data_IF_878457093835
#
_entry.id   IF_878457093835
#
_cell.length_a   1.000
_cell.length_b   1.000
_cell.length_c   1.000
_cell.angle_alpha   90.00
_cell.angle_beta   90.00
_cell.angle_gamma   90.00
#
_symmetry.space_group_name_H-M   'P 1'
#
loop_
_entity.id
_entity.type
_entity.pdbx_description
1 polymer ?
#
# COMPACT_ATOMS: atom_id res chain seq x y z
N UNK A 1 4.13 22.99 -27.59
CA UNK A 1 3.73 21.24 -27.32
C UNK A 1 2.47 21.59 -26.72
N UNK A 2 1.52 20.66 -26.82
CA UNK A 2 0.26 21.02 -25.91
C UNK A 2 0.21 20.39 -24.52
N UNK A 3 -0.78 20.68 -23.77
CA UNK A 3 -0.60 20.37 -22.46
C UNK A 3 -0.20 18.66 -21.92
N UNK A 4 -1.14 18.11 -22.94
CA UNK A 4 -1.41 16.44 -22.35
C UNK A 4 0.18 16.13 -22.94
N UNK A 5 0.95 16.20 -24.00
CA UNK A 5 1.97 16.56 -24.17
C UNK A 5 3.27 16.53 -23.43
N UNK A 6 2.79 17.83 -22.70
CA UNK A 6 3.82 18.05 -21.13
C UNK A 6 3.29 17.02 -20.26
N UNK A 7 2.23 16.51 -19.97
CA UNK A 7 2.11 15.48 -18.69
C UNK A 7 2.48 14.30 -19.25
N UNK A 8 2.63 14.08 -20.64
CA UNK A 8 3.07 12.65 -20.84
C UNK A 8 4.88 12.99 -20.38
N UNK A 9 5.49 13.64 -20.90
CA UNK A 9 6.94 13.65 -20.56
C UNK A 9 6.93 13.61 -19.24
N UNK A 10 5.97 14.27 -18.16
CA UNK A 10 6.32 14.63 -17.05
C UNK A 10 6.61 12.85 -15.80
N UNK A 11 5.02 12.47 -17.21
CA UNK A 11 4.95 11.02 -16.40
C UNK A 11 6.57 9.89 -16.61
N UNK A 12 6.78 10.33 -18.14
CA UNK A 12 7.91 9.36 -18.15
C UNK A 12 9.19 9.90 -17.80
N UNK A 13 9.22 10.89 -17.30
CA UNK A 13 10.65 11.51 -16.70
C UNK A 13 10.86 10.54 -15.36
N UNK A 14 9.66 10.58 -14.34
CA UNK A 14 9.03 10.52 -13.20
C UNK A 14 9.59 8.80 -13.15
N UNK A 15 9.27 8.11 -14.48
CA UNK A 15 9.26 6.41 -14.46
C UNK A 15 10.83 6.20 -14.46
N UNK A 16 11.47 7.34 -15.14
CA UNK A 16 12.82 6.88 -15.59
C UNK A 16 13.79 7.53 -14.04
N UNK A 17 13.41 8.37 -13.23
CA UNK A 17 13.94 8.94 -11.85
C UNK A 17 13.71 7.48 -11.12
N UNK A 18 12.61 7.09 -11.26
CA UNK A 18 12.42 6.07 -10.60
C UNK A 18 13.36 5.01 -10.65
N UNK A 19 13.49 4.38 -12.30
CA UNK A 19 14.02 3.28 -12.15
C UNK A 19 15.57 3.11 -12.07
N UNK A 20 16.55 4.45 -12.34
CA UNK A 20 17.65 4.83 -11.99
C UNK A 20 17.68 5.16 -10.79
N UNK A 21 16.85 5.76 -10.03
CA UNK A 21 17.31 6.46 -8.82
C UNK A 21 16.58 5.79 -7.42
N UNK A 22 15.74 5.29 -8.01
CA UNK A 22 14.71 5.58 -6.87
C UNK A 22 14.43 3.83 -6.38
N UNK A 23 14.14 2.72 -7.09
CA UNK A 23 14.22 1.93 -7.08
C UNK A 23 15.68 0.89 -6.98
N UNK A 24 16.92 1.36 -7.01
CA UNK A 24 18.09 0.48 -6.45
C UNK A 24 18.17 0.89 -4.95
N UNK A 25 17.03 1.68 -4.48
CA UNK A 25 18.01 2.04 -3.00
C UNK A 25 16.77 1.73 -2.16
N UNK A 26 15.36 1.98 -2.69
CA UNK A 26 14.13 1.53 -1.94
C UNK A 26 13.76 0.45 -2.70
N UNK A 27 12.96 0.30 -3.74
CA UNK A 27 12.13 -0.96 -4.05
C UNK A 27 12.94 -2.08 -4.58
N UNK A 28 14.36 -1.95 -4.44
CA UNK A 28 15.31 -3.61 -4.59
C UNK A 28 15.40 -3.88 -3.31
N UNK A 29 15.58 -2.97 -2.32
CA UNK A 29 16.23 -3.37 -0.86
C UNK A 29 14.52 -3.93 -0.21
N UNK A 30 13.31 -3.68 -0.42
CA UNK A 30 12.34 -4.34 -0.19
C UNK A 30 11.63 -5.83 -0.57
N UNK A 31 12.14 -5.50 -2.37
CA UNK A 31 11.99 -6.72 -3.16
C UNK A 31 12.63 -7.92 -2.85
N UNK A 32 14.20 -7.63 -2.34
CA UNK A 32 14.83 -8.65 -2.41
C UNK A 32 14.69 -9.66 -1.04
N UNK A 33 13.33 -8.63 0.30
CA UNK A 33 13.14 -9.45 0.84
C UNK A 33 11.57 -10.28 0.50
N UNK A 34 10.65 -9.61 -0.39
CA UNK A 34 10.11 -10.57 -1.37
C UNK A 34 10.38 -12.00 -1.80
N UNK A 35 11.75 -11.87 -2.27
CA UNK A 35 11.87 -12.12 -3.29
C UNK A 35 12.97 -14.16 -2.45
N UNK A 36 13.38 -13.55 -1.02
CA UNK A 36 13.71 -14.28 -0.16
C UNK A 36 12.59 -15.65 0.03
N UNK A 37 13.62 -16.51 -0.29
CA UNK A 37 12.80 -17.87 -0.15
C UNK A 37 11.76 -18.24 -1.27
N UNK A 38 11.90 -17.07 -2.04
CA UNK A 38 10.15 -17.50 -3.03
C UNK A 38 10.38 -18.59 -3.94
N UNK A 39 9.29 -19.40 -4.07
CA UNK A 39 9.09 -20.73 -4.64
C UNK A 39 7.66 -20.03 -5.71
N UNK A 40 8.63 -19.78 -7.22
CA UNK A 40 7.43 -20.23 -8.22
C UNK A 40 6.82 -21.91 -8.50
N UNK A 41 6.17 -21.91 -8.36
CA UNK A 41 5.13 -23.32 -8.66
C UNK A 41 5.21 -23.83 -9.87
N UNK A 42 5.57 -25.05 -10.57
CA UNK A 42 5.32 -25.50 -11.92
C UNK A 42 4.25 -25.56 -12.36
N UNK A 43 4.14 -24.79 -13.63
CA UNK A 43 2.65 -24.03 -14.35
C UNK A 43 2.15 -23.05 -13.60
N UNK A 44 2.67 -22.59 -12.53
CA UNK A 44 2.06 -21.59 -11.75
C UNK A 44 1.21 -20.40 -12.58
N UNK A 45 0.05 -19.75 -11.81
CA UNK A 45 -0.48 -18.50 -12.33
C UNK A 45 0.06 -17.09 -11.40
N UNK A 46 0.81 -16.47 -11.97
CA UNK A 46 1.47 -15.91 -10.67
C UNK A 46 1.49 -14.12 -11.21
N UNK A 47 0.36 -13.30 -10.25
CA UNK A 47 0.24 -12.51 -10.43
C UNK A 47 1.21 -10.83 -9.59
N UNK A 48 1.51 -10.21 -10.66
CA UNK A 48 2.12 -8.52 -10.00
C UNK A 48 1.67 -7.79 -10.04
N UNK A 49 1.04 -7.04 -8.80
CA UNK A 49 0.69 -5.76 -8.70
C UNK A 49 1.32 -4.75 -8.43
N UNK A 50 0.87 -3.28 -9.00
CA UNK A 50 1.74 -2.25 -9.01
C UNK A 50 3.31 -2.49 -9.21
N UNK A 51 3.34 -3.36 -10.29
CA UNK A 51 5.04 -4.18 -10.73
C UNK A 51 5.54 -2.75 -10.84
N UNK A 52 5.49 -1.57 -11.33
CA UNK A 52 6.82 -0.45 -11.63
C UNK A 52 7.35 -0.60 -12.97
N UNK A 53 8.48 -0.40 -12.39
CA UNK A 53 9.70 -0.69 -13.83
C UNK A 53 9.63 -2.10 -13.85
N UNK A 54 9.53 -2.56 -13.23
CA UNK A 54 9.52 -4.36 -13.82
C UNK A 54 10.63 -5.16 -12.77
N UNK A 55 10.74 -4.57 -11.43
CA UNK A 55 11.17 -5.04 -10.26
C UNK A 55 10.32 -5.10 -9.29
N UNK A 56 10.21 -6.90 -8.69
CA UNK A 56 10.55 -7.73 -8.66
C UNK A 56 10.20 -8.25 -10.13
N UNK A 57 9.10 -8.00 -10.67
CA UNK A 57 8.82 -9.17 -11.56
C UNK A 57 10.08 -9.76 -12.86
N UNK A 58 10.87 -9.10 -13.41
CA UNK A 58 11.77 -9.53 -14.08
C UNK A 58 12.73 -10.57 -12.77
N UNK A 59 13.08 -11.11 -11.74
CA UNK A 59 13.61 -11.87 -11.03
C UNK A 59 12.39 -12.88 -10.27
N UNK A 60 11.39 -12.73 -10.99
CA UNK A 60 10.73 -13.92 -10.54
C UNK A 60 10.53 -14.25 -12.08
N UNK A 61 10.58 -13.79 -13.08
CA UNK A 61 10.29 -14.31 -14.40
C UNK A 61 11.83 -15.23 -14.50
N UNK A 62 12.73 -14.81 -13.97
CA UNK A 62 13.72 -15.72 -14.10
C UNK A 62 13.45 -16.96 -13.29
N UNK A 63 12.82 -17.06 -12.20
CA UNK A 63 12.33 -18.43 -11.37
C UNK A 63 11.41 -19.19 -12.26
N UNK A 64 10.83 -18.70 -12.99
CA UNK A 64 9.80 -19.56 -13.31
C UNK A 64 10.11 -20.67 -14.49
N UNK A 65 9.15 -21.38 -14.06
CA UNK A 65 9.10 -22.92 -15.27
C UNK A 65 8.78 -22.36 -16.61
N UNK A 66 9.05 -22.54 -17.36
CA UNK A 66 8.05 -22.65 -19.00
C UNK A 66 6.70 -22.69 -19.41
N UNK A 67 6.22 -23.50 -18.30
CA UNK A 67 4.82 -23.68 -18.16
C UNK A 67 3.70 -22.78 -17.77
N UNK A 68 4.64 -21.99 -16.93
CA UNK A 68 4.20 -20.93 -15.66
C UNK A 68 3.83 -19.51 -16.63
N UNK A 69 2.85 -18.65 -16.10
CA UNK A 69 2.34 -17.69 -16.77
C UNK A 69 2.24 -16.50 -15.32
N UNK A 70 2.78 -15.10 -15.89
CA UNK A 70 2.64 -14.24 -15.29
C UNK A 70 1.99 -12.60 -15.68
N UNK A 71 0.89 -12.55 -14.81
CA UNK A 71 0.72 -11.14 -15.46
C UNK A 71 0.99 -9.98 -14.00
N UNK A 72 1.54 -8.57 -14.73
CA UNK A 72 1.91 -7.79 -13.97
C UNK A 72 1.27 -6.39 -14.25
N UNK A 73 0.85 -5.69 -13.14
CA UNK A 73 0.23 -5.22 -13.50
C UNK A 73 0.10 -3.53 -12.97
N UNK A 74 0.31 -2.33 -13.39
CA UNK A 74 0.43 -1.00 -12.23
C UNK A 74 -0.58 -0.26 -13.39
N UNK A 75 -0.86 1.13 -12.39
CA UNK A 75 -1.65 1.63 -13.21
C UNK A 75 -1.22 3.01 -14.34
N UNK A 76 0.43 3.16 -13.77
CA UNK A 76 1.21 4.37 -14.99
C UNK A 76 1.75 2.66 -16.31
N UNK A 77 1.21 3.53 -17.48
CA UNK A 77 1.81 2.98 -18.49
C UNK A 77 3.06 3.44 -19.03
N UNK A 78 3.69 4.73 -18.55
CA UNK A 78 5.40 4.82 -18.82
C UNK A 78 5.98 3.30 -17.52
N UNK A 79 5.45 3.48 -16.37
CA UNK A 79 6.42 2.45 -15.82
C UNK A 79 6.44 1.01 -16.52
N UNK A 80 5.21 0.60 -16.88
CA UNK A 80 4.98 -0.28 -17.90
C UNK A 80 5.91 -0.44 -18.91
N UNK A 81 6.27 0.95 -19.64
CA UNK A 81 7.21 0.83 -20.44
C UNK A 81 8.55 0.88 -20.75
N UNK A 82 8.57 0.84 -19.13
CA UNK A 82 10.52 1.09 -18.65
C UNK A 82 10.31 -1.08 -18.38
N UNK A 83 9.55 -1.53 -18.02
CA UNK A 83 9.48 -2.61 -17.51
C UNK A 83 9.18 -3.96 -18.86
N UNK A 84 8.88 -3.49 -20.04
CA UNK A 84 8.33 -3.66 -21.18
C UNK A 84 9.85 -3.86 -21.93
N UNK A 85 10.56 -2.94 -22.01
CA UNK A 85 11.67 -2.36 -22.48
C UNK A 85 12.94 -3.56 -21.62
N UNK A 86 12.77 -3.54 -20.34
CA UNK A 86 14.07 -4.49 -19.78
C UNK A 86 14.08 -5.81 -19.90
N UNK A 87 12.31 -6.22 -19.75
CA UNK A 87 11.72 -8.00 -20.05
C UNK A 87 12.80 -8.10 -21.57
N UNK A 88 12.47 -7.59 -22.83
CA UNK A 88 12.43 -7.56 -24.29
C UNK A 88 14.44 -8.10 -24.37
N UNK A 89 14.83 -6.73 -23.41
CA UNK A 89 16.31 -6.59 -23.43
C UNK A 89 16.66 -8.28 -22.83
N UNK A 90 16.41 -9.30 -22.05
CA UNK A 90 16.25 -10.09 -21.74
C UNK A 90 16.17 -11.66 -22.46
N UNK A 91 16.18 -11.33 -23.91
CA UNK A 91 16.50 -12.50 -24.72
C UNK A 91 15.29 -13.42 -24.86
N UNK A 92 15.82 -14.81 -25.03
CA UNK A 92 15.54 -16.01 -24.89
C UNK A 92 14.05 -16.19 -23.18
N UNK A 93 14.75 -15.11 -22.23
CA UNK A 93 14.18 -15.54 -20.44
C UNK A 93 12.44 -14.24 -21.17
N UNK A 94 12.86 -13.75 -21.64
CA UNK A 94 11.57 -12.46 -21.93
C UNK A 94 10.58 -13.02 -22.82
N UNK A 95 10.73 -14.11 -23.43
CA UNK A 95 9.80 -14.89 -24.49
C UNK A 95 9.08 -15.93 -23.59
N UNK A 96 9.45 -15.72 -22.11
CA UNK A 96 8.33 -16.91 -21.27
C UNK A 96 7.32 -16.25 -20.81
N UNK A 97 5.96 -16.56 -20.76
CA UNK A 97 4.86 -16.19 -20.40
C UNK A 97 4.59 -14.89 -19.37
N UNK A 98 5.59 -13.72 -19.68
CA UNK A 98 4.73 -12.53 -18.92
C UNK A 98 4.09 -11.51 -19.89
N UNK A 99 2.47 -10.89 -19.04
CA UNK A 99 2.09 -9.96 -19.73
C UNK A 99 1.47 -8.82 -18.79
N UNK A 100 2.10 -7.71 -19.61
CA UNK A 100 2.06 -6.31 -18.96
C UNK A 100 0.50 -5.44 -19.17
N UNK A 101 -0.12 -5.37 -18.22
CA UNK A 101 -1.68 -4.80 -18.26
C UNK A 101 -1.49 -3.40 -17.42
N UNK A 102 -1.82 -2.49 -18.22
CA UNK A 102 -2.22 -0.83 -17.32
C UNK A 102 -3.77 -1.11 -16.94
N UNK A 103 -3.20 -1.34 -15.12
CA UNK A 103 -4.78 -1.24 -14.67
C UNK A 103 -4.36 -0.72 -13.31
N UNK A 104 -5.56 -0.04 -12.66
CA UNK A 104 -5.33 0.34 -11.30
C UNK A 104 -5.82 -1.31 -10.29
N UNK A 105 -4.80 -1.05 -9.09
CA UNK A 105 -5.52 -2.46 -8.10
C UNK A 105 -7.07 -2.09 -7.67
N UNK A 106 -6.80 -0.42 -7.52
CA UNK A 106 -8.08 0.15 -6.88
C UNK A 106 -9.33 0.85 -7.54
N UNK A 107 -10.85 0.20 -7.42
CA UNK A 107 -11.44 0.21 -5.97
C UNK A 107 -11.23 -1.48 -5.71
N UNK A 108 -10.82 -2.21 -6.78
CA UNK A 108 -10.78 -3.51 -7.08
C UNK A 108 -9.97 -4.08 -8.42
N UNK A 109 -9.32 -5.27 -8.42
CA UNK A 109 -8.77 -5.89 -9.48
C UNK A 109 -9.73 -6.54 -10.06
N UNK A 110 -9.55 -6.41 -11.47
CA UNK A 110 -10.35 -7.05 -12.54
C UNK A 110 -10.20 -8.16 -12.58
N UNK A 111 -9.34 -9.16 -12.36
CA UNK A 111 -9.61 -10.73 -12.01
C UNK A 111 -10.28 -11.54 -11.48
N UNK A 112 -10.76 -12.38 -11.64
CA UNK A 112 -11.80 -13.46 -11.47
C UNK A 112 -10.60 -14.56 -9.47
N UNK A 113 -11.67 -14.97 -9.24
CA UNK A 113 -11.75 -15.62 -7.84
C UNK A 113 -10.87 -16.75 -8.19
N UNK A 114 -9.65 -17.15 -7.07
CA UNK A 114 -9.54 -18.56 -6.91
C UNK A 114 -8.39 -18.65 -8.51
N UNK A 115 -7.41 -17.83 -8.70
CA UNK A 115 -6.90 -17.92 -10.36
C UNK A 115 -5.17 -17.49 -9.88
N UNK A 116 -4.64 -17.27 -9.07
CA UNK A 116 -3.43 -17.27 -8.66
C UNK A 116 -2.94 -17.98 -7.50
N UNK A 117 -1.20 -18.81 -8.20
CA UNK A 117 -1.04 -19.86 -7.33
C UNK A 117 -0.01 -18.91 -6.17
N UNK A 118 0.49 -17.81 -6.94
CA UNK A 118 1.37 -16.49 -6.54
C UNK A 118 0.83 -15.23 -6.55
N UNK A 119 0.93 -14.21 -5.73
CA UNK A 119 0.23 -12.76 -6.05
C UNK A 119 1.07 -12.01 -4.99
N UNK A 120 1.99 -11.09 -5.49
CA UNK A 120 3.02 -10.51 -4.98
C UNK A 120 2.54 -9.03 -5.44
N UNK A 121 2.91 -7.99 -4.46
CA UNK A 121 2.90 -6.33 -4.59
C UNK A 121 4.13 -6.16 -3.64
N UNK A 122 5.28 -5.37 -4.25
CA UNK A 122 6.15 -4.72 -3.76
C UNK A 122 5.89 -3.43 -3.33
N UNK A 123 5.75 -2.83 -2.63
CA UNK A 123 5.75 -1.44 -2.04
C UNK A 123 4.06 -0.78 -1.93
N UNK A 124 3.03 -1.17 -2.94
CA UNK A 124 1.80 -1.08 -3.78
C UNK A 124 1.20 -1.06 -2.72
N UNK A 125 1.39 -1.83 -1.37
CA UNK A 125 0.19 -1.64 -0.50
C UNK A 125 0.20 -0.39 -0.27
N UNK A 126 0.99 0.66 0.32
CA UNK A 126 1.48 1.30 0.74
C UNK A 126 0.40 2.69 -0.26
N UNK A 127 0.28 2.64 -1.21
CA UNK A 127 -0.75 3.79 -1.87
C UNK A 127 -1.90 3.08 -2.14
N UNK A 128 -2.46 2.30 -1.48
CA UNK A 128 -3.99 1.78 -1.58
C UNK A 128 -4.15 2.14 -0.11
N UNK A 129 -6.02 2.98 -0.70
CA UNK A 129 -6.68 3.62 0.88
C UNK A 129 -7.05 2.95 1.95
N UNK A 130 -6.39 1.34 2.08
CA UNK A 130 -6.97 0.72 3.12
C UNK A 130 -6.51 -0.58 2.71
N UNK A 131 -5.23 -1.32 3.45
CA UNK A 131 -4.46 -2.48 3.85
C UNK A 131 -5.43 -3.09 4.10
N UNK A 132 -6.81 -3.34 4.34
CA UNK A 132 -7.17 -4.20 4.55
C UNK A 132 -8.26 -4.76 3.58
N UNK A 133 -9.10 -4.14 2.91
CA UNK A 133 -9.25 -3.87 1.33
C UNK A 133 -8.12 -4.77 0.54
N UNK A 134 -7.36 -4.25 0.19
CA UNK A 134 -6.21 -4.45 -0.43
C UNK A 134 -5.82 -5.64 0.05
N UNK A 135 -5.41 -6.48 0.92
CA UNK A 135 -5.49 -7.93 1.47
C UNK A 135 -6.82 -8.73 0.96
N UNK A 136 -7.83 -8.27 1.27
CA UNK A 136 -8.81 -9.24 1.05
C UNK A 136 -9.30 -9.40 -0.42
N UNK A 137 -8.52 -8.60 -1.34
CA UNK A 137 -9.06 -8.47 -2.68
C UNK A 137 -7.84 -9.29 -3.10
N UNK A 138 -6.35 -9.05 -2.38
CA UNK A 138 -5.29 -10.39 -2.82
C UNK A 138 -5.78 -12.08 -2.46
N UNK A 139 -6.18 -11.85 -1.30
CA UNK A 139 -6.42 -13.14 -1.23
C UNK A 139 -7.86 -13.38 -1.82
N UNK A 140 -8.99 -13.11 -2.57
CA UNK A 140 -9.89 -13.15 -3.60
C UNK A 140 -9.15 -14.02 -4.58
N UNK A 141 -8.31 -12.81 -5.41
CA UNK A 141 -7.75 -13.95 -6.30
C UNK A 141 -6.86 -15.19 -6.89
N UNK A 142 -5.70 -14.66 -5.63
CA UNK A 142 -4.95 -16.07 -4.60
C UNK A 142 -5.87 -17.31 -5.12
N UNK A 143 -5.59 -18.66 -5.25
CA UNK A 143 -5.81 -20.08 -5.35
C UNK A 143 -6.36 -20.12 -3.57
N UNK A 144 -7.06 -20.91 -3.01
CA UNK A 144 -6.80 -22.17 -1.78
C UNK A 144 -5.54 -22.67 -1.82
N UNK A 145 -4.85 -22.62 -0.65
CA UNK A 145 -3.15 -22.66 -0.39
C UNK A 145 -2.54 -21.67 -1.24
N UNK A 146 -2.97 -21.09 -2.30
CA UNK A 146 -2.06 -20.05 -2.96
C UNK A 146 -1.36 -19.36 -1.94
N UNK A 147 -0.28 -18.32 -2.32
CA UNK A 147 0.80 -17.43 -1.51
C UNK A 147 0.40 -15.98 -1.70
N UNK A 148 0.65 -15.26 -0.68
CA UNK A 148 0.18 -13.54 -0.84
C UNK A 148 1.53 -12.94 -0.62
N UNK A 149 2.42 -12.59 -1.27
CA UNK A 149 3.14 -11.88 -0.61
C UNK A 149 3.70 -10.31 -0.54
N UNK A 150 3.45 -9.36 -0.17
CA UNK A 150 3.36 -8.40 -0.03
C UNK A 150 4.88 -7.61 0.73
N UNK A 151 5.34 -6.24 0.42
CA UNK A 151 6.23 -5.46 1.14
C UNK A 151 5.68 -4.27 1.23
N UNK A 152 5.60 -3.59 2.40
CA UNK A 152 5.85 -2.25 3.11
C UNK A 152 6.44 -1.60 4.06
N UNK A 153 6.08 -0.17 4.07
CA UNK A 153 7.24 0.37 5.38
C UNK A 153 6.44 0.58 6.47
N UNK A 154 6.92 0.05 8.00
CA UNK A 154 6.17 -0.34 8.66
C UNK A 154 6.65 0.86 9.89
N UNK A 155 5.63 1.13 10.64
CA UNK A 155 5.85 1.95 11.89
C UNK A 155 7.37 2.28 12.25
N UNK A 156 7.97 3.07 12.40
CA UNK A 156 9.43 3.46 12.88
C UNK A 156 10.42 4.26 12.00
N UNK A 157 9.67 3.89 10.57
CA UNK A 157 10.75 4.58 9.29
C UNK A 157 10.29 5.93 9.81
N UNK A 158 11.64 6.74 9.07
CA UNK A 158 11.71 7.87 9.47
C UNK A 158 12.47 8.56 10.46
N UNK A 159 12.16 7.39 11.17
CA UNK A 159 11.89 7.56 12.97
C UNK A 159 12.81 8.84 13.34
N UNK A 160 14.09 9.20 12.99
CA UNK A 160 15.41 10.27 12.98
C UNK A 160 14.39 11.45 12.63
N UNK A 161 13.93 10.87 11.38
CA UNK A 161 13.71 12.84 10.31
C UNK A 161 12.62 13.13 11.26
N UNK A 162 11.42 12.36 11.93
CA UNK A 162 10.12 12.55 12.32
C UNK A 162 10.50 13.10 14.14
N UNK A 163 11.22 12.81 14.57
CA UNK A 163 11.53 12.92 15.67
C UNK A 163 12.63 14.57 16.17
N UNK A 164 13.32 14.99 15.20
CA UNK A 164 13.50 15.93 14.79
C UNK A 164 12.64 16.93 14.09
N UNK A 165 11.98 16.75 13.40
CA UNK A 165 10.59 18.02 13.09
C UNK A 165 9.74 17.87 14.09
N UNK A 166 9.38 16.58 15.25
CA UNK A 166 8.79 17.14 16.10
C UNK A 166 8.87 18.06 16.91
N UNK A 167 10.50 18.17 17.26
CA UNK A 167 11.05 18.70 17.89
C UNK A 167 10.98 20.19 18.12
N UNK A 168 11.13 20.76 16.09
CA UNK A 168 11.42 21.88 15.89
C UNK A 168 9.74 21.99 15.82
N UNK A 169 8.89 21.39 15.43
CA UNK A 169 7.51 21.75 15.75
C UNK A 169 6.65 22.81 17.35
N UNK A 170 7.52 21.93 17.89
CA UNK A 170 7.59 21.92 20.07
C UNK A 170 7.85 23.55 20.13
N UNK A 171 9.46 23.67 19.56
CA UNK A 171 10.01 24.39 20.18
C UNK A 171 9.55 26.12 19.30
N UNK A 172 8.63 25.66 18.25
CA UNK A 172 8.76 27.18 17.20
C UNK A 172 6.70 27.23 17.47
N UNK A 173 6.31 26.61 18.58
CA UNK A 173 4.69 26.52 18.84
C UNK A 173 3.56 26.27 17.78
N UNK A 174 4.28 25.18 17.15
CA UNK A 174 3.49 24.87 15.63
C UNK A 174 2.48 23.51 16.08
N UNK A 175 1.79 23.92 17.15
CA UNK A 175 0.58 22.57 17.47
C UNK A 175 -0.20 22.27 16.17
N UNK A 176 -0.83 22.81 15.73
CA UNK A 176 -1.67 22.06 14.46
C UNK A 176 -0.46 21.25 13.66
N UNK A 177 0.53 21.59 13.28
CA UNK A 177 1.23 21.07 12.65
C UNK A 177 1.75 19.81 13.11
N UNK A 178 2.23 19.71 14.58
CA UNK A 178 2.32 18.68 15.40
C UNK A 178 1.37 17.44 15.29
N UNK A 179 0.04 17.79 15.59
CA UNK A 179 -0.73 16.97 15.41
C UNK A 179 -1.39 16.29 13.67
N UNK A 180 -0.74 17.24 12.82
CA UNK A 180 -0.70 16.44 11.32
C UNK A 180 0.71 15.54 11.21
N UNK A 181 1.70 16.20 11.59
CA UNK A 181 2.86 14.85 11.60
C UNK A 181 2.65 13.88 12.82
N UNK A 182 2.23 13.95 13.71
CA UNK A 182 1.22 12.29 14.52
C UNK A 182 0.67 11.54 13.76
N UNK A 183 -0.49 12.33 12.82
CA UNK A 183 -1.43 11.58 11.86
C UNK A 183 -0.87 11.04 10.77
N UNK A 184 0.37 11.43 10.50
CA UNK A 184 1.24 11.42 9.20
C UNK A 184 2.11 9.87 9.32
N UNK A 185 2.69 10.20 10.82
CA UNK A 185 3.12 9.27 10.84
C UNK A 185 2.41 7.85 11.61
N UNK A 186 1.51 7.91 11.71
CA UNK A 186 0.51 7.05 12.07
C UNK A 186 -0.20 6.04 10.88
N UNK A 187 0.37 6.87 9.45
CA UNK A 187 -0.02 5.97 8.25
C UNK A 187 0.60 4.50 8.21
N UNK A 188 1.77 4.62 8.61
CA UNK A 188 2.71 3.68 8.60
C UNK A 188 2.25 2.82 9.85
N UNK A 189 1.46 1.62 8.96
CA UNK A 189 1.32 0.52 9.93
C UNK A 189 1.83 -0.26 10.97
N UNK A 190 1.86 -0.47 11.99
CA UNK A 190 2.54 -1.91 12.98
C UNK A 190 2.33 -2.85 12.94
N UNK A 191 3.04 -4.15 13.41
CA UNK A 191 3.37 -5.72 13.13
C UNK A 191 1.82 -5.55 13.27
N UNK A 192 1.35 -5.51 14.76
CA UNK A 192 -0.13 -6.40 15.47
C UNK A 192 -1.32 -5.84 14.45
N UNK A 193 -1.27 -4.53 13.54
CA UNK A 193 -2.42 -3.95 12.42
C UNK A 193 -2.01 -4.94 11.43
N UNK A 194 -0.84 -5.38 10.64
CA UNK A 194 -0.93 -5.95 9.55
C UNK A 194 -1.37 -7.32 9.94
N UNK A 195 -1.01 -8.22 11.21
CA UNK A 195 -1.35 -9.50 11.32
C UNK A 195 -2.85 -9.53 11.30
N UNK A 196 -3.45 -8.63 12.22
CA UNK A 196 -5.20 -8.46 12.31
C UNK A 196 -5.75 -8.03 10.41
N UNK A 197 -4.80 -7.45 9.66
CA UNK A 197 -5.64 -7.25 8.22
C UNK A 197 -5.07 -8.57 7.66
N UNK A 198 -4.76 -9.61 7.56
CA UNK A 198 -4.10 -10.24 7.39
C UNK A 198 -4.83 -11.84 7.94
N UNK A 199 -4.92 -11.74 9.02
CA UNK A 199 -6.22 -12.76 9.79
C UNK A 199 -7.50 -12.58 9.10
N UNK A 200 -7.98 -10.94 8.72
CA UNK A 200 -9.31 -10.92 8.90
C UNK A 200 -8.93 -11.15 6.98
N UNK A 201 -8.66 -11.40 6.30
CA UNK A 201 -8.13 -11.28 4.69
C UNK A 201 -8.41 -12.79 4.53
N UNK A 202 -8.30 -13.77 6.23
CA UNK A 202 -8.16 -15.27 5.31
C UNK A 202 -7.34 -15.67 4.75
N UNK A 203 -5.69 -14.69 5.54
CA UNK A 203 -4.54 -15.18 4.99
C UNK A 203 -3.96 -15.91 6.40
N UNK A 204 -3.36 -16.72 6.27
CA UNK A 204 -2.32 -17.76 7.53
C UNK A 204 -0.80 -17.80 7.29
N UNK A 205 -0.02 -17.03 7.84
CA UNK A 205 1.47 -16.42 7.94
C UNK A 205 2.15 -15.68 8.38
N UNK A 206 3.33 -15.07 8.18
CA UNK A 206 4.15 -14.67 8.84
C UNK A 206 4.43 -13.03 8.63
N UNK A 207 4.68 -12.13 9.15
CA UNK A 207 5.23 -10.75 8.96
C UNK A 207 7.17 -10.95 9.28
N UNK A 208 7.70 -10.95 8.25
CA UNK A 208 9.27 -11.05 7.80
C UNK A 208 9.69 -9.50 8.21
N UNK A 209 10.35 -8.68 9.10
CA UNK A 209 10.84 -7.71 9.42
C UNK A 209 11.85 -7.54 9.12
N UNK A 210 12.43 -6.16 8.72
CA UNK A 210 14.12 -6.00 8.34
C UNK A 210 14.55 -4.40 8.54
N UNK A 211 15.70 -3.94 8.94
CA UNK A 211 16.07 -2.74 8.85
C UNK A 211 16.52 -2.24 7.92
N UNK A 212 16.76 -1.03 7.45
CA UNK A 212 17.99 -0.77 6.66
C UNK A 212 17.98 0.94 6.99
N UNK A 213 19.41 1.54 6.48
CA UNK A 213 19.60 3.20 6.90
C UNK A 213 19.93 3.63 5.86
N UNK A 214 19.18 4.91 5.27
CA UNK A 214 19.56 5.74 4.20
C UNK A 214 20.57 6.84 4.95
N UNK A 215 21.32 7.01 4.36
CA UNK A 215 22.43 7.85 4.69
C UNK A 215 22.78 9.24 4.15
N UNK A 216 22.83 10.62 4.45
CA UNK A 216 22.65 11.53 3.33
C UNK A 216 24.41 12.14 4.06
N UNK A 217 24.72 12.74 3.20
CA UNK A 217 25.94 13.55 3.90
C UNK A 217 25.85 14.91 4.07
N UNK A 218 24.48 15.49 4.26
CA UNK A 218 24.29 16.91 4.57
C UNK A 218 22.28 16.85 4.43
N UNK A 219 21.89 18.21 4.90
CA UNK A 219 20.30 18.05 5.06
C UNK A 219 19.83 18.42 3.36
N UNK A 220 20.70 19.02 2.73
CA UNK A 220 20.72 18.88 1.19
C UNK A 220 20.70 17.88 0.31
N UNK A 221 21.73 17.00 0.85
CA UNK A 221 21.36 15.94 0.19
C UNK A 221 20.33 14.90 0.48
N UNK A 222 20.03 14.86 1.51
CA UNK A 222 18.50 14.28 2.34
C UNK A 222 17.38 15.11 1.29
N UNK A 223 16.92 16.58 1.40
CA UNK A 223 15.56 16.85 0.68
C UNK A 223 15.81 16.66 -0.42
N UNK A 224 16.80 16.99 -1.38
CA UNK A 224 16.81 16.28 -2.95
C UNK A 224 17.18 14.99 -3.41
N UNK A 225 17.46 13.64 -2.25
CA UNK A 225 17.71 12.66 -2.29
C UNK A 225 16.10 12.40 -3.28
N UNK A 226 16.37 11.69 -4.83
CA UNK A 226 15.12 10.80 -5.57
C UNK A 226 13.71 10.48 -4.77
N UNK A 227 14.47 9.86 -3.87
CA UNK A 227 13.70 8.87 -2.72
C UNK A 227 13.01 9.29 -1.82
N UNK A 228 13.24 10.81 -1.25
CA UNK A 228 12.49 11.70 -0.62
C UNK A 228 11.31 12.84 -1.23
N UNK A 229 11.93 13.35 -2.28
CA UNK A 229 11.84 14.27 -3.11
C UNK A 229 10.70 13.72 -3.65
N UNK A 230 10.62 12.99 -4.14
CA UNK A 230 9.59 12.30 -5.02
C UNK A 230 8.46 10.96 -3.98
N UNK A 231 8.88 11.37 -2.75
CA UNK A 231 8.51 10.16 -1.62
C UNK A 231 7.73 11.13 -1.02
N UNK A 232 8.14 10.89 0.72
CA UNK A 232 7.28 11.79 1.67
C UNK A 232 7.38 13.30 1.66
N UNK A 233 8.53 13.93 0.56
CA UNK A 233 8.98 15.15 0.94
C UNK A 233 7.27 15.92 0.59
N UNK A 234 6.42 15.71 -0.18
CA UNK A 234 5.72 16.48 -0.36
C UNK A 234 4.14 16.68 0.84
N UNK A 235 4.29 15.12 1.59
CA UNK A 235 3.35 15.45 2.77
C UNK A 235 3.73 15.89 3.67
N UNK A 236 5.22 16.04 3.86
CA UNK A 236 5.92 16.74 5.01
C UNK A 236 5.93 18.13 5.01
N UNK A 237 5.71 19.05 3.79
CA UNK A 237 5.08 20.21 3.05
C UNK A 237 4.20 20.55 3.74
N UNK A 238 3.68 19.78 3.35
CA UNK A 238 1.86 20.03 3.69
C UNK A 238 1.67 20.42 5.38
N UNK A 239 2.35 19.49 5.51
CA UNK A 239 2.22 19.32 7.89
C UNK A 239 2.89 20.60 7.85
N UNK A 240 3.67 21.06 7.09
CA UNK A 240 4.58 22.18 7.99
C UNK A 240 3.89 23.79 7.42
N UNK A 241 2.42 23.58 6.41
CA UNK A 241 1.88 24.65 6.43
C UNK A 241 1.76 24.98 4.54
N UNK A 242 1.62 26.33 4.54
CA UNK A 242 1.74 27.25 3.25
C UNK A 242 2.58 27.96 2.92
N UNK A 243 3.28 28.61 2.06
CA UNK A 243 4.00 29.99 1.67
C UNK A 243 5.18 30.14 2.92
N UNK A 244 5.09 31.05 3.54
CA UNK A 244 6.18 31.61 4.07
C UNK A 244 6.56 30.52 5.39
N UNK A 245 5.19 30.42 6.36
CA UNK A 245 5.92 29.22 7.21
C UNK A 245 6.00 27.90 7.07
N UNK A 246 5.48 27.46 5.84
CA UNK A 246 6.37 26.62 5.69
C UNK A 246 7.72 26.04 5.17
N UNK A 247 8.32 27.22 4.52
CA UNK A 247 9.64 27.85 4.03
C UNK A 247 10.03 27.91 5.96
N UNK A 248 10.02 28.61 6.66
CA UNK A 248 10.12 28.76 8.21
C UNK A 248 10.96 27.64 8.85
N UNK A 249 9.80 26.40 8.74
CA UNK A 249 9.62 24.87 9.74
C UNK A 249 10.54 24.80 8.69
N UNK A 250 10.68 24.40 7.21
CA UNK A 250 11.91 23.61 6.85
C UNK A 250 13.25 24.47 7.18
N UNK A 251 13.33 25.53 6.95
CA UNK A 251 14.58 26.15 7.44
C UNK A 251 15.16 25.71 8.71
N UNK A 252 14.43 25.82 9.72
CA UNK A 252 14.90 25.04 11.07
C UNK A 252 14.99 23.55 11.46
N UNK A 253 14.27 22.98 10.48
CA UNK A 253 14.75 21.19 9.65
C UNK A 253 16.05 21.22 9.67
N UNK A 254 16.60 22.03 8.72
CA UNK A 254 17.59 22.00 7.73
C UNK A 254 18.72 22.70 8.86
N UNK A 255 19.04 23.67 9.82
CA UNK A 255 19.62 23.96 10.61
C UNK A 255 19.38 23.11 11.26
N UNK A 256 18.52 22.05 12.13
CA UNK A 256 18.60 21.28 12.98
C UNK A 256 19.33 20.28 12.41
N UNK A 257 19.14 19.79 11.56
CA UNK A 257 20.30 18.43 10.95
C UNK A 257 21.45 18.53 10.71
N UNK A 258 21.68 20.31 10.27
CA UNK A 258 23.35 20.26 9.80
C UNK A 258 23.73 20.46 11.56
N UNK A 259 23.11 21.24 12.49
CA UNK A 259 23.68 21.20 13.92
C UNK A 259 23.62 19.96 14.60
N UNK A 260 22.82 18.87 14.48
CA UNK A 260 22.76 17.67 14.99
C UNK A 260 24.32 16.69 14.32
N UNK A 261 24.57 17.09 13.04
CA UNK A 261 25.17 16.09 12.52
C UNK A 261 26.12 16.37 12.69
N UNK A 262 26.37 17.70 12.83
CA UNK A 262 28.03 18.64 12.25
C UNK A 262 28.96 17.80 11.66
N UNK A 263 28.69 17.53 10.44
CA UNK A 263 29.36 17.32 9.45
C UNK A 263 29.69 15.62 9.16
N UNK A 264 28.64 14.67 10.08
CA UNK A 264 28.73 13.29 10.21
C UNK A 264 27.28 13.62 9.16
N UNK A 265 27.37 11.96 8.70
CA UNK A 265 26.28 11.56 7.71
C UNK A 265 24.76 11.32 8.46
N UNK A 266 23.86 12.53 7.78
CA UNK A 266 22.23 11.67 8.18
C UNK A 266 22.18 10.70 8.53
N UNK A 267 21.33 9.62 8.96
CA UNK A 267 21.07 8.48 9.26
C UNK A 267 19.11 8.54 9.52
N UNK A 268 18.81 7.62 8.20
CA UNK A 268 17.53 7.57 8.28
C UNK A 268 17.07 6.02 8.39
N UNK A 269 16.45 5.51 9.65
CA UNK A 269 16.14 4.36 9.44
C UNK A 269 14.60 4.18 8.39
N UNK A 270 14.50 2.80 7.99
CA UNK A 270 13.34 2.61 7.24
C UNK A 270 13.39 0.88 7.60
N UNK A 271 12.39 0.89 8.59
CA UNK A 271 11.79 -0.36 9.17
C UNK A 271 11.30 -0.97 7.84
N UNK A 272 11.13 -2.12 7.21
CA UNK A 272 10.60 -3.18 6.24
C UNK A 272 10.02 -4.52 6.62
N UNK A 273 8.67 -4.19 6.53
CA UNK A 273 7.60 -5.46 6.25
C UNK A 273 7.54 -6.16 5.13
N UNK A 274 7.63 -7.61 5.48
CA UNK A 274 7.32 -8.35 4.10
C UNK A 274 6.16 -9.44 4.87
N UNK A 275 5.28 -9.29 4.86
CA UNK A 275 4.08 -10.45 4.35
C UNK A 275 4.18 -11.76 3.97
N UNK A 276 3.95 -13.09 4.15
CA UNK A 276 4.09 -14.23 3.48
C UNK A 276 2.79 -14.72 3.81
N UNK A 277 1.35 -14.41 3.46
CA UNK A 277 0.11 -15.57 3.98
C UNK A 277 -0.23 -16.64 2.91
N UNK A 278 -0.80 -17.51 3.19
CA UNK A 278 -1.44 -18.47 2.44
C UNK A 278 -3.10 -18.24 2.32
N UNK A 279 -3.93 -18.47 1.33
CA UNK A 279 -4.80 -18.27 1.64
C UNK A 279 -5.76 -19.86 2.29
N UNK A 280 -6.01 -19.44 3.46
CA UNK A 280 -6.61 -20.62 3.78
C UNK A 280 -7.56 -21.33 3.17
N UNK A 281 -7.79 -22.61 3.70
CA UNK A 281 -8.77 -23.86 2.58
C UNK A 281 -10.08 -23.67 3.85
N UNK A 282 -11.66 -23.07 3.11
CA UNK A 282 -12.80 -23.22 4.43
C UNK A 282 -12.19 -23.94 5.28
N UNK A 283 -12.59 -24.16 6.28
CA UNK A 283 -12.52 -25.16 7.38
C UNK A 283 -13.78 -25.87 7.04
N UNK A 284 -13.38 -27.10 7.13
CA UNK A 284 -15.12 -28.28 6.79
C UNK A 284 -15.92 -27.97 7.77
N UNK A 285 -17.26 -27.53 7.06
CA UNK A 285 -18.04 -26.98 8.19
C UNK A 285 -18.39 -28.47 8.76
N UNK A 286 -18.49 -28.58 10.46
CA UNK A 286 -18.48 -29.54 10.51
C UNK A 286 -19.91 -30.33 10.87
N UNK A 287 -20.31 -31.41 9.66
CA UNK A 287 -21.31 -31.78 9.16
C UNK A 287 -22.52 -31.87 10.24
N UNK A 288 -23.41 -31.17 10.51
CA UNK A 288 -24.34 -31.43 11.36
C UNK A 288 -24.39 -32.41 12.50
N UNK A 289 -24.07 -32.11 13.90
CA UNK A 289 -24.49 -32.86 14.75
C UNK A 289 -25.85 -33.73 14.12
N UNK A 290 -26.20 -34.62 13.80
CA UNK A 290 -27.93 -35.50 13.84
C UNK A 290 -27.71 -35.31 14.82
N UNK A 291 -28.60 -34.30 15.71
CA UNK A 291 -29.43 -34.37 17.11
C UNK A 291 -30.54 -35.50 16.25
N UNK A 292 -30.35 -37.01 17.34
CA UNK A 292 -30.99 -37.96 16.91
C UNK A 292 -32.25 -37.87 17.95
N UNK A 293 -33.20 -37.13 17.48
CA UNK A 293 -34.40 -37.03 18.06
C UNK A 293 -34.71 -38.47 18.97
N UNK A 294 -35.13 -38.68 19.80
CA UNK A 294 -35.59 -39.21 20.83
C UNK A 294 -36.73 -40.38 20.06
N UNK A 295 -37.51 -41.48 19.82
CA UNK A 295 -38.66 -41.83 19.44
C UNK A 295 -39.79 -40.52 19.84
N UNK A 296 -41.30 -40.44 19.82
CA UNK A 296 -42.03 -39.98 20.67
C UNK A 296 -42.28 -41.43 21.36
N UNK A 297 -42.46 -40.65 22.02
CA UNK A 297 -42.98 -41.99 23.69
C UNK A 297 -44.44 -42.62 22.70
N UNK A 298 -44.40 -43.65 23.12
CA UNK A 298 -45.28 -44.61 23.17
C UNK A 298 -46.71 -43.81 23.23
N UNK A 299 -47.89 -43.98 22.21
CA UNK A 299 -49.19 -43.60 22.65
C UNK A 299 -50.01 -44.23 23.46
N UNK A 300 -49.72 -43.93 25.05
CA UNK A 300 -50.86 -44.21 26.27
C UNK A 300 -51.60 -43.57 26.44
N UNK A 301 -53.34 -43.33 25.94
CA UNK A 301 -54.03 -42.93 27.01
C UNK A 301 -54.34 -41.13 26.72
N UNK A 302 -55.10 -40.57 25.61
CA UNK A 302 -55.16 -39.12 25.80
C UNK A 302 -56.56 -39.30 26.68
N UNK A 303 -56.44 -38.74 27.52
CA UNK A 303 -57.84 -38.36 28.78
C UNK A 303 -58.27 -37.50 27.85
N UNK A 304 -59.45 -37.55 27.10
CA UNK A 304 -60.54 -36.48 26.93
C UNK A 304 -61.40 -36.00 28.28
N UNK A 305 -61.07 -34.66 28.58
CA UNK A 305 -61.86 -33.72 29.57
C UNK A 305 -60.88 -32.62 29.64
N UNK A 306 -61.01 -31.77 28.78
CA UNK A 306 -60.38 -30.24 29.16
C UNK A 306 -61.23 -29.52 28.60
N UNK A 307 -61.68 -28.12 28.72
CA UNK A 307 -62.98 -27.81 28.27
C UNK A 307 -62.28 -26.58 27.05
N UNK A 308 -62.28 -26.23 25.94
CA UNK A 308 -61.88 -25.23 24.67
C UNK A 308 -62.34 -24.34 25.35
N UNK A 309 -60.83 -23.34 25.31
CA UNK A 309 -61.29 -21.93 25.13
C UNK A 309 -59.95 -21.08 23.97
N UNK A 310 -61.11 -20.38 23.28
CA UNK A 310 -60.01 -20.06 22.03
C UNK A 310 -58.64 -18.92 22.08
N UNK A 311 -58.14 -19.44 21.72
CA UNK A 311 -56.84 -18.24 21.71
C UNK A 311 -56.80 -17.41 20.82
N UNK A 312 -57.11 -16.19 21.14
CA UNK A 312 -56.29 -15.10 19.66
C UNK A 312 -55.07 -14.87 19.86
N UNK A 313 -55.04 -15.52 18.20
CA UNK A 313 -53.40 -14.70 17.63
C UNK A 313 -53.66 -13.36 17.29
N UNK A 314 -52.81 -12.70 18.10
CA UNK A 314 -52.30 -11.36 17.26
C UNK A 314 -51.34 -11.02 15.98
N UNK A 315 -51.91 -10.69 14.68
CA UNK A 315 -51.30 -10.38 14.22
C UNK A 315 -50.13 -9.41 14.73
N UNK A 316 -48.91 -9.72 14.53
CA UNK A 316 -47.64 -9.04 14.86
C UNK A 316 -46.67 -9.08 13.13
N UNK A 317 -47.44 -7.82 12.53
CA UNK A 317 -46.60 -7.42 10.93
C UNK A 317 -44.84 -7.67 11.28
N UNK A 318 -44.15 -8.23 10.29
CA UNK A 318 -43.12 -8.53 10.32
C UNK A 318 -42.59 -7.20 9.37
N UNK A 319 -42.35 -6.33 9.42
CA UNK A 319 -42.02 -5.35 7.95
C UNK A 319 -40.78 -5.70 7.66
N UNK A 320 -40.08 -6.72 6.12
CA UNK A 320 -39.43 -6.46 5.88
C UNK A 320 -38.97 -5.60 5.05
N UNK A 321 -38.02 -4.70 5.11
CA UNK A 321 -37.20 -3.84 4.21
C UNK A 321 -36.61 -4.45 3.18
N UNK A 322 -37.18 -3.55 2.06
CA UNK A 322 -36.58 -3.82 0.56
C UNK A 322 -35.51 -3.12 0.70
N UNK A 323 -34.67 -4.14 -0.32
CA UNK A 323 -32.93 -3.90 -0.51
C UNK A 323 -32.66 -2.78 -1.34
N UNK A 324 -33.97 -2.12 -2.30
CA UNK A 324 -33.72 -1.21 -3.16
C UNK A 324 -33.60 0.14 -3.22
N UNK A 325 -33.63 0.81 -1.83
CA UNK A 325 -33.45 2.05 -1.32
C UNK A 325 -31.98 2.77 -0.61
N UNK A 326 -30.87 2.45 -1.23
CA UNK A 326 -29.57 3.14 -1.68
C UNK A 326 -29.20 3.79 -2.48
N UNK A 327 -29.59 5.07 -2.13
CA UNK A 327 -29.44 6.47 -3.26
C UNK A 327 -27.39 6.07 -3.11
N UNK A 328 -27.10 5.65 -4.56
CA UNK A 328 -25.58 6.03 -4.33
C UNK A 328 -25.46 7.96 -4.85
N UNK A 329 -24.91 8.68 -4.28
CA UNK A 329 -24.38 9.80 -4.63
C UNK A 329 -23.16 9.28 -5.03
N UNK A 330 -23.41 9.88 -6.73
CA UNK A 330 -21.48 9.66 -7.38
C UNK A 330 -20.82 10.82 -7.08
N UNK A 331 -20.11 10.18 -6.07
CA UNK A 331 -18.59 11.15 -5.82
C UNK A 331 -18.03 11.27 -7.07
N UNK A 332 -18.47 12.50 -7.85
CA UNK A 332 -17.58 12.94 -9.10
C UNK A 332 -15.94 13.07 -8.32
N UNK A 333 -15.49 12.49 -9.28
CA UNK A 333 -13.69 12.42 -8.57
C UNK A 333 -12.93 13.12 -9.56
N UNK A 334 -13.46 14.61 -10.08
CA UNK A 334 -12.41 14.92 -11.05
C UNK A 334 -12.09 16.69 -9.97
N UNK A 335 -11.33 16.31 -9.18
CA UNK A 335 -10.05 17.37 -8.71
C UNK A 335 -9.26 16.92 -9.59
N UNK A 336 -10.02 18.32 -10.56
CA UNK A 336 -9.06 19.27 -11.60
C UNK A 336 -8.00 19.86 -10.25
N UNK A 337 -6.64 19.42 -9.97
CA UNK A 337 -5.65 19.91 -8.95
C UNK A 337 -4.89 20.71 -9.95
N UNK A 338 -4.93 22.49 -9.81
CA UNK A 338 -4.60 23.47 -11.18
C UNK A 338 -2.81 23.15 -10.38
N UNK A 339 -2.12 22.49 -11.48
CA UNK A 339 -0.86 21.87 -11.90
C UNK A 339 -0.18 23.61 -11.91
N UNK A 340 -0.24 24.55 -12.14
CA UNK A 340 0.35 25.62 -12.43
C UNK A 340 0.58 26.52 -11.12
N UNK A 341 0.38 26.28 -10.10
CA UNK A 341 0.77 26.95 -8.67
C UNK A 341 1.69 26.99 -8.07
N UNK A 342 1.90 25.31 -8.24
CA UNK A 342 3.29 24.56 -7.59
C UNK A 342 4.71 25.18 -7.68
N UNK A 343 4.29 25.33 -9.37
CA UNK A 343 6.21 25.84 -10.13
C UNK A 343 7.11 27.09 -9.07
N UNK A 344 6.18 27.86 -8.73
CA UNK A 344 6.81 29.03 -7.82
C UNK A 344 7.43 28.75 -6.72
N UNK A 345 6.38 27.80 -6.26
CA UNK A 345 6.52 27.66 -4.39
C UNK A 345 7.96 26.97 -4.11
N UNK A 346 7.75 26.03 -5.67
CA UNK A 346 8.90 24.78 -5.34
C UNK A 346 9.85 25.71 -5.51
N UNK A 347 10.37 26.57 -6.57
CA UNK A 347 11.31 27.06 -6.91
C UNK A 347 12.39 27.78 -6.18
N UNK A 348 11.20 28.44 -4.97
CA UNK A 348 11.43 29.58 -3.79
C UNK A 348 12.25 28.61 -2.73
N UNK A 349 11.57 27.50 -2.36
CA UNK A 349 11.71 26.32 -1.78
C UNK A 349 13.07 25.70 -1.91
N UNK A 350 13.62 25.45 -3.27
CA UNK A 350 14.98 25.01 -3.58
C UNK A 350 16.18 26.06 -3.91
N UNK A 351 15.70 27.00 -3.76
CA UNK A 351 16.27 28.29 -3.60
C UNK A 351 16.38 28.46 -2.14
N UNK A 352 16.17 28.22 -1.17
CA UNK A 352 16.08 28.40 0.13
C UNK A 352 16.41 27.64 0.96
N UNK A 353 16.57 25.68 0.48
CA UNK A 353 17.63 25.03 0.71
C UNK A 353 19.09 25.12 0.13
N UNK A 354 18.93 25.72 -0.88
CA UNK A 354 20.29 26.03 -1.51
C UNK A 354 20.84 27.21 -1.10
N UNK A 355 20.54 27.48 0.09
CA UNK A 355 21.15 28.76 1.04
C UNK A 355 21.66 30.08 0.61
N UNK A 356 20.28 30.38 -0.93
CA UNK A 356 20.67 31.24 -1.36
C UNK A 356 19.52 32.65 -1.17
N UNK A 357 18.42 32.89 -0.24
CA UNK A 357 17.72 33.39 0.60
C UNK A 357 17.80 32.93 1.82
N UNK A 358 17.72 34.32 3.03
CA UNK A 358 17.58 33.76 4.24
C UNK A 358 15.87 33.87 5.17
N UNK A 359 15.45 33.82 5.91
CA UNK A 359 14.15 34.34 6.09
C UNK A 359 14.05 36.09 6.68
N UNK A 360 13.31 36.36 5.89
CA UNK A 360 13.20 38.39 6.08
C UNK A 360 13.24 38.62 7.55
N UNK A 361 12.85 37.70 8.79
CA UNK A 361 12.81 37.86 9.94
C UNK A 361 14.05 37.73 10.95
N UNK A 362 15.19 37.27 10.69
CA UNK A 362 16.11 37.22 11.69
C UNK A 362 17.43 38.50 11.73
#
# INVERSE_FOLDING_TARGET
>A
MTVQQKRSLKVEKLARIYDEEIAPVWGTRFGKMLLRNLSVPERGQVLDISCGTGYPTIEILRRMSEGSRLIAIDASSAMLDVARRKVADLGPLGKKGVFFRTESPIPKLSFANDVYDLVVCNLGLSEMPSLEHALRDFARVAKRGGEVRCTLPLAGTFQEFNDLYREVLIKHDKHEALERLDEHIAKYPTIDHVEACMARAGLDGEIVVDEFTLLFKSSREFFFAPVIEYGPLAEWKDIAGSGQEMQDVFWYIKEAIDAYFDGRPFQVTVSAGCLIGRKQEPRPVAAPVRVQVPPPPAEDEIDTDLPSRPFKMAAGSVLVADPDDLDVEELDATGDVSLDDESAEEQDLDAFIEGRKRPSHL
#
